data_IF_883480039057
#
_entry.id   IF_883480039057
#
_cell.length_a   1.000
_cell.length_b   1.000
_cell.length_c   1.000
_cell.angle_alpha   90.00
_cell.angle_beta   90.00
_cell.angle_gamma   90.00
#
_symmetry.space_group_name_H-M   'P 1'
#
loop_
_entity.id
_entity.type
_entity.pdbx_description
1 polymer ?
#
# COMPACT_ATOMS: atom_id res chain seq x y z
N UNK A 1 28.56 -10.50 36.95
CA UNK A 1 28.37 -9.64 35.43
C UNK A 1 29.19 -8.34 35.10
N UNK A 2 30.23 -8.17 34.66
CA UNK A 2 30.65 -7.48 34.15
C UNK A 2 29.56 -6.19 33.51
N UNK A 3 29.99 -5.09 34.19
CA UNK A 3 29.25 -3.92 33.82
C UNK A 3 29.90 -3.92 31.92
N UNK A 4 28.71 -3.67 31.06
CA UNK A 4 29.54 -3.20 29.83
C UNK A 4 30.25 -2.23 30.15
N UNK A 5 31.25 -1.37 29.99
CA UNK A 5 32.31 0.13 30.27
C UNK A 5 30.94 1.02 29.04
N UNK A 6 30.88 1.67 29.95
CA UNK A 6 29.75 2.77 28.69
C UNK A 6 30.86 3.20 28.39
N UNK A 7 31.06 3.26 27.08
CA UNK A 7 32.03 4.05 25.96
C UNK A 7 30.93 5.11 25.35
N UNK A 8 31.87 6.61 26.01
CA UNK A 8 30.91 7.84 25.62
C UNK A 8 31.07 7.99 23.93
N UNK A 9 31.68 7.35 23.19
CA UNK A 9 31.48 6.99 21.87
C UNK A 9 31.67 6.08 21.13
N UNK A 10 30.73 5.43 19.82
CA UNK A 10 30.90 4.60 19.34
C UNK A 10 32.27 4.64 18.39
N UNK A 11 32.96 3.20 18.27
CA UNK A 11 34.22 2.96 17.60
C UNK A 11 33.62 3.25 16.18
N UNK A 12 32.29 2.64 15.96
CA UNK A 12 31.82 3.02 14.47
C UNK A 12 32.09 4.48 14.02
N UNK A 13 31.51 5.46 14.33
CA UNK A 13 31.60 6.39 14.44
C UNK A 13 33.58 7.26 13.48
N UNK A 14 34.25 6.71 14.20
CA UNK A 14 35.79 6.45 13.63
C UNK A 14 35.63 6.14 12.07
N UNK A 15 34.82 5.11 12.05
CA UNK A 15 34.81 4.51 10.51
C UNK A 15 33.88 5.84 9.63
N UNK A 16 35.27 6.29 8.77
CA UNK A 16 35.14 7.21 7.60
C UNK A 16 34.54 6.30 6.74
N UNK A 17 32.66 6.18 6.63
CA UNK A 17 32.03 4.91 5.77
C UNK A 17 31.74 6.07 4.63
N UNK A 18 31.84 7.52 3.88
CA UNK A 18 31.82 7.89 3.38
C UNK A 18 33.06 7.43 2.34
N UNK A 19 34.37 7.14 2.82
CA UNK A 19 35.50 6.91 2.35
C UNK A 19 35.76 4.97 2.17
N UNK A 20 35.40 4.67 2.85
CA UNK A 20 35.24 2.94 2.69
C UNK A 20 34.17 2.43 1.68
N UNK A 21 33.27 3.58 1.98
CA UNK A 21 32.06 2.58 0.94
C UNK A 21 31.55 3.80 0.16
N UNK A 22 31.62 3.47 -1.29
CA UNK A 22 30.67 4.31 -2.24
C UNK A 22 29.29 4.49 -1.94
N UNK A 23 28.60 5.37 -1.51
CA UNK A 23 27.13 5.86 -1.48
C UNK A 23 26.40 5.60 -3.02
N UNK A 24 25.48 5.25 -2.27
CA UNK A 24 24.81 4.75 -3.56
C UNK A 24 24.20 5.76 -3.86
N UNK A 25 24.03 6.09 -5.42
CA UNK A 25 23.43 7.28 -5.88
C UNK A 25 21.76 7.36 -5.72
N UNK A 26 21.57 8.41 -5.12
CA UNK A 26 19.66 8.26 -4.51
C UNK A 26 18.97 9.24 -5.79
N UNK A 27 18.39 8.04 -6.85
CA UNK A 27 16.95 8.76 -7.38
C UNK A 27 16.44 9.32 -6.55
N UNK A 28 15.99 10.88 -6.81
CA UNK A 28 14.74 11.09 -5.77
C UNK A 28 13.31 11.12 -6.57
N UNK A 29 12.40 10.41 -6.40
CA UNK A 29 11.54 10.30 -7.25
C UNK A 29 10.41 11.48 -7.00
N UNK A 30 9.73 12.27 -8.07
CA UNK A 30 8.88 13.19 -7.49
C UNK A 30 7.69 12.73 -6.79
N UNK A 31 6.93 13.88 -6.21
CA UNK A 31 5.63 13.43 -5.25
C UNK A 31 4.30 13.80 -6.45
N UNK A 32 3.52 13.02 -5.89
CA UNK A 32 2.43 13.24 -6.54
C UNK A 32 1.87 14.25 -5.68
N UNK A 33 1.13 15.70 -7.01
CA UNK A 33 0.83 16.95 -6.44
C UNK A 33 -1.00 16.54 -6.12
N UNK A 34 -1.33 17.68 -5.76
CA UNK A 34 -2.59 17.37 -5.40
C UNK A 34 -3.88 17.12 -6.36
N UNK A 35 -3.81 18.09 -7.53
CA UNK A 35 -4.12 17.80 -8.68
C UNK A 35 -4.34 16.18 -9.30
N UNK A 36 -3.34 15.79 -9.23
CA UNK A 36 -2.96 14.60 -9.55
C UNK A 36 -3.34 13.19 -8.44
N UNK A 37 -3.85 13.50 -7.21
CA UNK A 37 -4.32 12.87 -6.77
C UNK A 37 -5.38 12.72 -6.47
N UNK A 38 -6.13 13.81 -7.01
CA UNK A 38 -7.92 13.69 -7.23
C UNK A 38 -8.20 12.64 -8.41
N UNK A 39 -7.53 13.09 -9.49
CA UNK A 39 -7.12 12.09 -10.47
C UNK A 39 -7.56 10.96 -10.35
N UNK A 40 -6.49 10.64 -9.76
CA UNK A 40 -5.84 9.14 -9.46
C UNK A 40 -7.01 8.75 -8.52
N UNK A 41 -7.48 9.52 -7.74
CA UNK A 41 -8.71 8.81 -6.91
C UNK A 41 -9.88 9.14 -7.51
N UNK A 42 -10.03 9.40 -8.91
CA UNK A 42 -11.52 9.44 -9.15
C UNK A 42 -11.57 8.05 -10.39
N UNK A 43 -10.13 7.99 -10.59
CA UNK A 43 -10.39 6.50 -11.51
C UNK A 43 -10.29 5.13 -10.99
N UNK A 44 -9.61 5.27 -9.19
CA UNK A 44 -9.41 4.27 -8.01
C UNK A 44 -11.04 4.51 -7.89
N UNK A 45 -11.75 5.23 -8.03
CA UNK A 45 -13.53 5.26 -7.53
C UNK A 45 -14.06 4.40 -8.62
N UNK A 46 -13.84 4.76 -9.71
CA UNK A 46 -14.57 3.78 -10.55
C UNK A 46 -14.74 2.46 -10.48
N UNK A 47 -12.69 1.97 -10.12
CA UNK A 47 -12.52 0.89 -10.37
C UNK A 47 -12.71 0.10 -9.88
N UNK A 48 -13.07 0.61 -7.93
CA UNK A 48 -13.81 0.37 -6.84
C UNK A 48 -15.52 -0.02 -7.06
N UNK A 49 -15.95 0.77 -7.66
CA UNK A 49 -17.41 0.44 -8.14
C UNK A 49 -17.85 -0.48 -9.05
N UNK A 50 -16.29 -0.82 -9.87
CA UNK A 50 -16.69 -1.67 -11.59
C UNK A 50 -16.70 -3.34 -10.25
N UNK A 51 -15.36 -3.13 -9.64
CA UNK A 51 -15.35 -4.27 -8.53
C UNK A 51 -16.48 -4.74 -7.65
N UNK A 52 -17.10 -3.84 -6.90
CA UNK A 52 -18.93 -4.11 -6.37
C UNK A 52 -19.30 -4.77 -6.71
N UNK A 53 -19.58 -4.21 -8.39
CA UNK A 53 -20.40 -4.93 -9.54
C UNK A 53 -20.50 -6.07 -9.15
N UNK A 54 -18.93 -6.07 -10.08
CA UNK A 54 -18.67 -7.33 -10.81
C UNK A 54 -18.46 -8.76 -9.24
N UNK A 55 -18.04 -8.51 -8.27
CA UNK A 55 -18.24 -9.57 -7.44
C UNK A 55 -19.26 -10.31 -6.83
N UNK A 56 -19.87 -9.45 -7.17
CA UNK A 56 -21.63 -10.24 -7.17
C UNK A 56 -21.42 -12.09 -7.78
N UNK A 57 -20.39 -12.07 -8.89
CA UNK A 57 -20.47 -13.42 -9.86
C UNK A 57 -18.83 -13.95 -9.49
N UNK A 58 -17.93 -13.56 -8.87
CA UNK A 58 -16.78 -13.92 -9.02
C UNK A 58 -16.20 -14.20 -7.17
N UNK A 59 -16.18 -16.08 -7.25
CA UNK A 59 -15.56 -16.98 -6.20
C UNK A 59 -13.72 -16.67 -5.96
N UNK A 60 -13.08 -15.83 -6.68
CA UNK A 60 -11.70 -16.12 -7.33
C UNK A 60 -11.09 -14.64 -7.03
N UNK A 61 -10.37 -14.41 -5.99
CA UNK A 61 -9.26 -13.26 -5.78
C UNK A 61 -8.53 -13.06 -7.38
N UNK A 62 -8.57 -11.68 -7.35
CA UNK A 62 -7.91 -11.16 -8.91
C UNK A 62 -7.31 -10.16 -8.79
N UNK A 63 -6.27 -9.57 -9.82
CA UNK A 63 -5.45 -8.47 -10.24
C UNK A 63 -6.57 -7.29 -9.62
N UNK A 64 -7.83 -7.25 -9.67
CA UNK A 64 -8.82 -6.19 -9.22
C UNK A 64 -8.75 -5.95 -7.51
N UNK A 65 -8.00 -6.12 -7.02
CA UNK A 65 -7.65 -6.28 -5.30
C UNK A 65 -6.31 -5.32 -5.69
N UNK A 66 -5.58 -4.90 -6.37
CA UNK A 66 -4.28 -3.93 -6.67
C UNK A 66 -5.02 -2.44 -6.48
N UNK A 67 -6.06 -2.12 -7.24
CA UNK A 67 -6.41 -0.47 -7.24
C UNK A 67 -7.21 -0.44 -5.76
N UNK A 68 -8.26 -1.34 -5.27
CA UNK A 68 -8.69 -1.18 -3.84
C UNK A 68 -7.48 -1.35 -2.79
N UNK A 69 -6.77 -1.81 -2.88
CA UNK A 69 -5.49 -1.88 -1.91
C UNK A 69 -4.41 -0.53 -2.13
N UNK A 70 -4.40 0.20 -3.37
CA UNK A 70 -3.86 1.13 -3.34
C UNK A 70 -5.01 2.42 -2.70
N UNK A 71 -6.05 2.44 -3.37
CA UNK A 71 -7.13 2.99 -2.15
C UNK A 71 -7.13 3.33 -0.94
N UNK A 72 -7.08 2.02 -0.56
CA UNK A 72 -6.96 2.36 0.87
C UNK A 72 -5.69 2.98 1.48
N UNK A 73 -4.32 2.33 0.57
CA UNK A 73 -3.14 2.99 1.47
C UNK A 73 -3.01 4.59 1.21
N UNK A 74 -4.10 5.07 0.79
CA UNK A 74 -3.99 6.75 0.11
C UNK A 74 -4.81 7.62 1.27
N UNK A 75 -5.92 6.32 2.14
CA UNK A 75 -6.53 6.70 3.60
C UNK A 75 -6.08 6.56 4.39
N UNK A 76 -4.83 5.70 4.55
CA UNK A 76 -4.32 5.15 5.53
C UNK A 76 -2.74 4.78 5.16
N UNK A 77 -1.99 5.28 5.84
CA UNK A 77 -0.48 6.03 5.52
C UNK A 77 0.57 4.63 5.75
N UNK A 78 0.11 3.86 5.77
CA UNK A 78 0.69 2.59 6.22
C UNK A 78 1.82 1.99 5.12
N UNK A 79 3.17 1.59 5.14
CA UNK A 79 3.63 1.10 4.22
C UNK A 79 3.31 0.04 4.01
N UNK A 80 3.59 -0.19 2.43
CA UNK A 80 2.74 -1.44 1.42
C UNK A 80 3.16 -2.08 2.16
N UNK A 81 4.13 -2.94 2.36
CA UNK A 81 4.39 -4.15 3.68
C UNK A 81 3.55 -4.61 4.56
N UNK A 82 2.73 -3.67 5.10
CA UNK A 82 2.01 -3.96 6.44
C UNK A 82 0.49 -3.68 5.59
N UNK A 83 -0.10 -2.77 4.46
CA UNK A 83 -0.87 -3.36 3.70
C UNK A 83 -1.15 -4.48 3.60
N UNK A 84 0.06 -5.55 2.85
CA UNK A 84 -0.17 -6.29 2.03
C UNK A 84 -0.58 -7.23 3.27
N UNK A 85 0.29 -7.43 4.48
CA UNK A 85 0.31 -8.47 5.55
C UNK A 85 -0.85 -8.01 6.18
N UNK A 86 -1.88 -6.98 6.38
CA UNK A 86 -2.70 -6.63 7.64
C UNK A 86 -3.62 -7.65 7.77
N UNK A 87 -3.74 -8.06 9.22
CA UNK A 87 -4.81 -9.32 9.56
C UNK A 87 -6.07 -8.05 10.15
N UNK A 88 -6.92 -9.41 10.09
CA UNK A 88 -8.25 -8.58 10.67
C UNK A 88 -8.35 -8.71 12.20
N UNK A 89 -7.65 -9.20 12.91
CA UNK A 89 -7.38 -9.17 14.35
C UNK A 89 -6.56 -7.68 14.47
N UNK A 90 -5.92 -7.33 13.56
CA UNK A 90 -5.27 -5.67 13.39
C UNK A 90 -6.60 -4.45 13.26
N UNK A 91 -7.77 -4.85 13.11
CA UNK A 91 -9.10 -3.78 12.61
C UNK A 91 -9.58 -4.31 13.53
N UNK A 92 -9.97 -3.10 14.44
CA UNK A 92 -11.17 -2.88 15.34
C UNK A 92 -11.68 -1.98 14.95
N UNK A 93 -13.10 -2.75 14.48
CA UNK A 93 -14.39 -2.14 13.82
C UNK A 93 -15.45 -1.35 14.71
N UNK A 94 -15.08 -1.54 16.21
CA UNK A 94 -15.85 -0.93 17.20
C UNK A 94 -15.72 0.31 17.13
N UNK A 95 -14.04 0.48 17.75
CA UNK A 95 -13.60 1.81 18.09
C UNK A 95 -13.01 2.20 16.89
N UNK A 96 -13.57 1.75 15.07
CA UNK A 96 -13.21 2.29 14.23
C UNK A 96 -11.46 2.95 14.00
N UNK A 97 -10.49 1.68 14.22
CA UNK A 97 -9.17 2.04 14.38
C UNK A 97 -8.28 0.55 13.64
N UNK A 98 -7.06 1.07 13.14
CA UNK A 98 -6.38 -0.06 12.92
C UNK A 98 -5.57 -0.27 14.32
N UNK A 99 -4.78 -1.18 14.82
CA UNK A 99 -4.18 -1.71 15.97
C UNK A 99 -3.03 -2.50 15.50
N UNK A 100 -1.75 -2.17 15.28
CA UNK A 100 -0.79 -3.29 14.89
C UNK A 100 0.44 -3.26 15.59
N UNK A 101 0.22 -4.17 16.21
CA UNK A 101 1.41 -4.83 17.24
C UNK A 101 2.77 -4.33 16.77
N UNK A 102 3.54 -4.15 18.20
CA UNK A 102 5.19 -3.54 18.24
C UNK A 102 5.81 -4.45 17.07
N UNK A 103 5.88 -5.61 17.16
CA UNK A 103 6.57 -6.75 16.32
C UNK A 103 6.05 -7.01 14.84
N UNK A 104 5.41 -5.82 14.55
CA UNK A 104 5.22 -5.88 12.47
C UNK A 104 5.61 -4.46 12.85
N UNK A 105 5.81 -4.08 13.36
CA UNK A 105 6.13 -2.46 13.24
C UNK A 105 7.91 -2.17 13.59
N UNK A 106 8.70 -1.07 12.59
CA UNK A 106 10.05 -1.11 12.26
C UNK A 106 10.57 -0.30 13.52
N UNK A 107 10.22 0.26 14.63
CA UNK A 107 10.67 1.05 15.88
C UNK A 107 9.91 -0.14 17.16
N UNK A 108 9.23 -1.23 16.94
CA UNK A 108 9.09 -1.95 18.19
C UNK A 108 8.18 -0.85 19.39
N UNK A 109 7.02 0.03 18.47
CA UNK A 109 6.16 -0.21 18.80
C UNK A 109 4.85 -0.10 18.31
N UNK A 110 3.58 -0.24 19.22
CA UNK A 110 2.29 -0.27 18.61
C UNK A 110 2.07 0.73 17.85
N UNK A 111 0.94 0.54 16.72
CA UNK A 111 0.59 1.19 15.70
C UNK A 111 -0.85 1.68 15.69
N UNK A 112 -1.35 2.80 16.51
CA UNK A 112 -2.61 2.92 16.47
C UNK A 112 -3.56 4.07 15.33
N UNK A 113 -4.22 3.79 14.97
CA UNK A 113 -4.62 4.66 13.78
C UNK A 113 -6.28 4.72 13.24
N UNK A 114 -6.45 5.79 13.82
CA UNK A 114 -8.08 5.70 13.54
C UNK A 114 -8.69 6.17 12.35
N UNK A 115 -9.54 5.35 11.80
CA UNK A 115 -9.83 4.97 10.36
C UNK A 115 -11.24 6.17 10.20
N UNK A 116 -10.70 6.24 8.75
CA UNK A 116 -11.66 7.30 8.30
C UNK A 116 -12.69 6.49 7.46
N UNK A 117 -14.21 7.12 7.33
CA UNK A 117 -15.28 6.58 6.75
C UNK A 117 -14.89 5.86 5.49
N UNK A 118 -14.17 6.24 4.58
CA UNK A 118 -13.72 5.63 3.12
C UNK A 118 -12.75 4.68 3.48
N UNK A 119 -12.08 4.50 4.30
CA UNK A 119 -11.13 3.06 4.80
C UNK A 119 -12.17 2.14 5.44
N UNK A 120 -12.85 2.11 6.06
CA UNK A 120 -13.78 1.33 6.77
C UNK A 120 -15.08 1.09 5.78
N UNK A 121 -15.48 1.67 4.68
CA UNK A 121 -16.10 1.32 3.73
C UNK A 121 -15.03 0.05 2.67
N UNK A 122 -14.15 0.17 3.00
CA UNK A 122 -13.33 -0.44 2.09
C UNK A 122 -13.03 -1.88 3.00
N UNK A 123 -12.90 -1.28 4.06
CA UNK A 123 -12.76 -2.80 5.09
C UNK A 123 -14.19 -3.44 5.16
N UNK A 124 -15.42 -3.32 5.59
CA UNK A 124 -16.65 -3.68 5.42
C UNK A 124 -16.62 -4.31 4.18
N UNK A 125 -16.36 -4.06 3.26
CA UNK A 125 -16.76 -4.56 1.51
C UNK A 125 -15.79 -5.93 2.14
N UNK A 126 -14.67 -5.50 1.91
CA UNK A 126 -13.90 -6.82 2.16
C UNK A 126 -14.00 -7.99 3.25
N UNK A 127 -14.71 -7.15 4.76
CA UNK A 127 -14.97 -8.10 5.66
C UNK A 127 -16.52 -9.10 5.19
N UNK A 128 -17.17 -8.73 4.49
CA UNK A 128 -17.89 -9.45 4.12
C UNK A 128 -17.94 -10.88 3.04
N UNK A 129 -16.31 -10.99 2.54
CA UNK A 129 -16.23 -11.44 1.77
C UNK A 129 -14.95 -12.71 3.01
N UNK A 130 -14.45 -12.13 3.33
CA UNK A 130 -13.26 -12.54 4.76
C UNK A 130 -12.73 -13.81 4.36
N UNK A 131 -12.21 -13.70 3.09
CA UNK A 131 -11.61 -15.24 2.59
C UNK A 131 -10.01 -15.64 3.31
N UNK A 132 -9.33 -14.66 4.19
CA UNK A 132 -8.58 -15.19 4.86
C UNK A 132 -8.07 -14.79 6.08
N UNK A 133 -7.45 -14.75 6.89
CA UNK A 133 -6.45 -13.98 8.22
C UNK A 133 -6.24 -12.51 7.49
N UNK A 134 -5.73 -12.32 6.32
CA UNK A 134 -5.22 -11.07 5.69
C UNK A 134 -6.80 -10.47 5.41
N UNK A 135 -6.73 -9.00 5.37
CA UNK A 135 -7.55 -7.96 5.00
C UNK A 135 -7.84 -8.18 3.38
N UNK A 136 -6.25 -8.01 2.78
CA UNK A 136 -6.35 -8.16 1.25
C UNK A 136 -5.42 -9.45 1.17
N UNK A 137 -6.45 -10.88 1.25
CA UNK A 137 -5.82 -11.97 0.95
C UNK A 137 -5.29 -11.97 -0.55
N UNK A 138 -4.47 -11.88 -1.05
CA UNK A 138 -4.09 -12.50 -2.38
C UNK A 138 -2.76 -13.61 -2.30
N UNK A 139 -3.14 -14.43 -3.83
CA UNK A 139 -1.91 -15.25 -3.96
C UNK A 139 -0.84 -14.40 -4.21
N UNK A 140 -0.62 -12.93 -4.11
CA UNK A 140 0.24 -11.82 -4.06
C UNK A 140 1.34 -11.59 -2.90
N UNK A 141 0.98 -12.80 -2.18
CA UNK A 141 1.94 -12.64 -0.98
C UNK A 141 3.56 -12.20 -1.01
N UNK A 142 4.07 -11.95 -2.25
CA UNK A 142 5.61 -11.98 -3.12
C UNK A 142 4.79 -9.75 -2.77
N UNK A 143 5.53 -9.24 -1.91
CA UNK A 143 6.05 -8.33 -1.46
C UNK A 143 6.68 -7.50 -3.02
N UNK A 144 7.13 -8.13 -3.49
CA UNK A 144 7.59 -7.94 -5.11
C UNK A 144 7.05 -8.00 -6.18
N UNK A 145 5.86 -8.65 -6.11
CA UNK A 145 4.85 -8.79 -7.32
C UNK A 145 4.16 -7.59 -6.97
N UNK A 146 3.50 -6.75 -5.88
CA UNK A 146 2.74 -5.62 -5.28
C UNK A 146 3.75 -4.89 -5.90
N UNK A 147 4.50 -4.40 -5.60
CA UNK A 147 5.70 -3.38 -5.92
C UNK A 147 5.64 -3.24 -7.47
N UNK A 148 5.82 -4.34 -8.11
CA UNK A 148 6.31 -4.46 -9.41
C UNK A 148 4.61 -3.97 -10.40
N UNK A 149 3.72 -4.10 -9.97
CA UNK A 149 1.88 -4.18 -10.01
C UNK A 149 2.11 -2.49 -10.44
N UNK A 150 2.39 -2.54 -9.05
CA UNK A 150 1.47 -1.15 -8.51
C UNK A 150 2.71 -0.29 -9.02
N UNK A 151 4.05 0.10 -9.45
CA UNK A 151 4.91 0.52 -10.31
C UNK A 151 4.68 0.55 -12.08
N UNK A 152 4.32 -0.14 -12.40
CA UNK A 152 3.67 -0.79 -13.54
C UNK A 152 2.67 -0.19 -14.32
N UNK A 153 1.75 0.06 -12.75
CA UNK A 153 0.44 0.71 -13.19
C UNK A 153 0.32 2.39 -13.32
N UNK A 154 1.58 2.31 -12.21
CA UNK A 154 1.97 4.32 -12.37
C UNK A 154 2.68 4.27 -13.53
N UNK A 155 3.34 3.63 -13.81
CA UNK A 155 4.14 4.02 -15.27
C UNK A 155 3.00 4.36 -16.94
N UNK A 156 1.86 3.43 -16.95
CA UNK A 156 1.37 2.85 -18.03
C UNK A 156 0.07 4.76 -17.72
N UNK A 157 -0.06 4.87 -16.17
CA UNK A 157 -1.06 5.85 -16.20
C UNK A 157 -0.13 6.93 -16.24
N UNK A 158 0.87 7.51 -16.18
CA UNK A 158 1.90 8.42 -16.55
C UNK A 158 2.23 8.46 -18.54
N UNK A 159 2.45 7.50 -19.07
CA UNK A 159 2.38 7.04 -20.29
C UNK A 159 0.96 7.41 -21.17
N UNK A 160 -0.09 7.17 -20.18
CA UNK A 160 -1.76 7.54 -20.93
C UNK A 160 -2.13 8.47 -20.98
N UNK A 161 -1.52 9.23 -19.90
CA UNK A 161 -1.37 10.87 -19.32
C UNK A 161 -0.76 12.09 -20.24
N UNK A 162 0.36 11.45 -20.16
CA UNK A 162 1.42 12.10 -21.51
C UNK A 162 1.48 11.70 -22.98
N UNK A 163 0.40 11.08 -23.82
CA UNK A 163 0.35 10.26 -25.07
C UNK A 163 -1.24 11.31 -25.12
N UNK A 164 -1.98 12.13 -23.99
CA UNK A 164 -3.05 12.45 -24.47
C UNK A 164 -4.27 11.68 -24.55
N UNK A 165 -4.27 10.07 -23.82
CA UNK A 165 -4.88 8.77 -24.49
C UNK A 165 -5.95 8.65 -22.84
N UNK A 166 -5.99 10.00 -22.22
CA UNK A 166 -6.34 9.58 -20.40
C UNK A 166 -7.92 10.25 -20.82
N UNK A 167 -8.96 9.35 -21.58
CA UNK A 167 -10.17 10.34 -21.81
C UNK A 167 -11.43 9.21 -21.28
N UNK A 168 -12.24 9.81 -20.51
CA UNK A 168 -13.10 9.02 -19.79
C UNK A 168 -13.32 7.38 -20.25
N UNK A 169 -13.32 6.89 -21.73
CA UNK A 169 -13.36 5.82 -22.13
C UNK A 169 -12.42 4.52 -22.18
N UNK A 170 -11.16 5.15 -21.80
CA UNK A 170 -10.19 3.92 -21.69
C UNK A 170 -10.07 3.00 -21.02
N UNK A 171 -10.89 3.29 -19.47
CA UNK A 171 -10.79 2.54 -18.62
C UNK A 171 -11.55 0.75 -18.72
N UNK A 172 -12.02 0.78 -20.01
CA UNK A 172 -12.67 -0.41 -20.08
C UNK A 172 -11.50 -0.91 -20.76
N UNK A 173 -10.27 -0.61 -21.62
CA UNK A 173 -9.32 -1.57 -22.36
C UNK A 173 -8.13 -2.13 -21.23
N UNK A 174 -8.13 -1.50 -19.70
CA UNK A 174 -7.44 -1.97 -19.07
C UNK A 174 -7.65 -2.30 -18.25
N UNK A 175 -8.50 -2.80 -17.84
CA UNK A 175 -9.43 -4.14 -17.03
C UNK A 175 -9.21 -5.72 -17.62
N UNK A 176 -9.05 -5.49 -19.53
CA UNK A 176 -9.59 -6.48 -20.16
C UNK A 176 -8.29 -7.01 -20.51
N UNK A 177 -7.21 -6.08 -20.14
CA UNK A 177 -6.10 -6.99 -20.20
C UNK A 177 -4.85 -7.23 -18.97
N UNK A 178 -5.26 -7.58 -18.11
CA UNK A 178 -4.65 -7.72 -16.76
C UNK A 178 -5.58 -8.96 -16.46
#
# INVERSE_FOLDING_TARGET
MKALDYIMYSVCDRIKYNILFKKHDVKHHESIHKQELKEILITLNKAFNNIESAYKYYKKLDYNLIPLMYKFNIYVPLRVKNIINLEWNEVDFNNKMLVIPDSKMKRGKEFKLPLNTQALAILEFMYKQKLDKYVFSLALSDNVRYKRALYNALCEYKELKDNGKWYHGVIKDLFDKL
#
